data_IF_742667252706
#
_entry.id   IF_742667252706
#
_cell.length_a   1.000
_cell.length_b   1.000
_cell.length_c   1.000
_cell.angle_alpha   90.00
_cell.angle_beta   90.00
_cell.angle_gamma   90.00
#
_symmetry.space_group_name_H-M   'P 1'
#
loop_
_entity.id
_entity.type
_entity.pdbx_description
1 polymer ?
#
# COMPACT_ATOMS: atom_id res chain seq x y z
N UNK A 1 -23.81 -9.21 -0.56
CA UNK A 1 -23.51 -9.33 -0.52
C UNK A 1 -23.27 -9.28 -0.33
N UNK A 2 -23.18 -9.43 -0.64
CA UNK A 2 -22.16 -8.80 0.18
C UNK A 2 -21.34 -8.58 -0.70
N UNK A 3 -20.91 -7.71 -1.17
CA UNK A 3 -19.73 -7.25 -1.37
C UNK A 3 -19.04 -7.05 -0.21
N UNK A 4 -18.85 -7.62 0.55
CA UNK A 4 -18.73 -6.79 2.00
C UNK A 4 -17.27 -6.23 2.19
N UNK A 5 -16.53 -6.53 1.51
CA UNK A 5 -15.34 -6.35 1.21
C UNK A 5 -15.36 -4.49 0.36
N UNK A 6 -16.24 -4.62 -0.37
CA UNK A 6 -15.99 -3.06 -1.13
C UNK A 6 -16.65 -2.05 -0.51
N UNK A 7 -16.52 -0.69 -0.56
CA UNK A 7 -17.21 0.63 -0.06
C UNK A 7 -17.71 0.75 -1.40
N UNK A 8 -18.19 1.84 -1.12
CA UNK A 8 -18.83 2.99 -2.68
C UNK A 8 -18.01 3.32 -3.46
N UNK A 9 -16.40 3.37 -3.17
CA UNK A 9 -15.61 3.52 -4.27
C UNK A 9 -14.90 2.23 -4.33
N UNK A 10 -13.94 2.36 -5.49
CA UNK A 10 -13.65 1.20 -6.58
C UNK A 10 -12.53 0.77 -5.79
N UNK A 11 -11.66 0.88 -4.56
CA UNK A 11 -10.69 0.41 -4.29
C UNK A 11 -11.08 -1.17 -3.66
N UNK A 12 -11.98 -1.46 -2.74
CA UNK A 12 -11.99 -2.36 -2.23
C UNK A 12 -11.88 -2.78 -0.81
N UNK A 13 -11.96 -1.84 -0.41
CA UNK A 13 -10.94 -1.88 0.68
C UNK A 13 -12.18 -2.60 2.03
N UNK A 14 -11.47 -3.76 2.82
CA UNK A 14 -11.70 -4.61 3.10
C UNK A 14 -12.99 -3.85 4.20
N UNK A 15 -14.17 -4.50 4.67
CA UNK A 15 -14.99 -3.87 5.62
C UNK A 15 -15.01 -4.51 6.95
N UNK A 16 -13.50 -5.85 7.20
CA UNK A 16 -13.65 -5.74 8.38
C UNK A 16 -12.75 -4.33 8.99
N UNK A 17 -12.67 -4.35 10.62
CA UNK A 17 -12.06 -3.48 11.51
C UNK A 17 -10.97 -3.74 11.37
N UNK A 18 -10.04 -2.65 11.14
CA UNK A 18 -8.91 -3.00 11.34
C UNK A 18 -8.19 -2.92 12.37
N UNK A 19 -6.92 -3.49 13.00
CA UNK A 19 -6.62 -3.38 14.87
C UNK A 19 -5.96 -1.59 14.35
N UNK A 20 -5.36 -1.64 13.50
CA UNK A 20 -4.53 -0.04 13.16
C UNK A 20 -5.91 0.47 11.69
N UNK A 21 -4.84 0.69 10.38
CA UNK A 21 -5.79 0.98 9.65
C UNK A 21 -5.21 0.55 8.07
N UNK A 22 -6.47 0.28 7.47
CA UNK A 22 -6.48 -0.48 6.28
C UNK A 22 -5.03 0.36 5.01
N UNK A 23 -4.22 -0.35 4.64
CA UNK A 23 -3.10 0.36 4.05
C UNK A 23 -3.13 -0.78 2.57
N UNK A 24 -2.95 0.09 1.53
CA UNK A 24 -3.20 -0.80 0.27
C UNK A 24 -1.71 -0.48 -0.79
N UNK A 25 -1.46 -1.95 -1.51
CA UNK A 25 -0.21 -1.81 -2.51
C UNK A 25 -0.94 -1.58 -3.31
N UNK A 26 -0.52 -1.10 -4.53
CA UNK A 26 -1.05 -0.49 -5.90
C UNK A 26 0.05 -0.68 -6.48
N UNK A 27 -0.18 -1.75 -7.84
CA UNK A 27 0.09 -2.29 -8.69
C UNK A 27 -0.87 -1.93 -9.89
N UNK A 28 -0.43 -0.85 -11.03
CA UNK A 28 -0.80 -0.86 -12.40
C UNK A 28 -2.26 -0.07 -11.90
N UNK A 29 -2.38 0.49 -10.91
CA UNK A 29 -3.80 1.42 -11.02
C UNK A 29 -4.93 0.42 -10.04
N UNK A 30 -4.78 -0.48 -9.66
CA UNK A 30 -5.10 -1.65 -8.89
C UNK A 30 -4.61 -1.99 -7.91
N UNK A 31 -5.20 -1.97 -6.43
CA UNK A 31 -5.09 -2.22 -5.08
C UNK A 31 -4.45 -3.91 -5.01
N UNK A 32 -3.58 -4.22 -5.46
CA UNK A 32 -3.06 -5.86 -5.15
C UNK A 32 -2.83 -6.04 -4.10
N UNK A 33 -3.22 -5.85 -3.20
CA UNK A 33 -3.09 -6.18 -1.90
C UNK A 33 -3.28 -5.34 -0.34
N UNK A 34 -4.39 -5.82 0.12
CA UNK A 34 -4.29 -4.94 1.49
C UNK A 34 -3.36 -5.20 2.75
N UNK A 35 -3.55 -5.00 3.77
CA UNK A 35 -3.07 -5.20 4.84
C UNK A 35 -3.13 -4.30 6.22
N UNK A 36 -3.27 -4.61 7.28
CA UNK A 36 -3.30 -3.79 8.40
C UNK A 36 -2.27 -3.53 8.80
N UNK A 37 -2.57 -2.34 9.12
CA UNK A 37 -1.06 -1.50 9.79
C UNK A 37 -0.85 -2.13 11.10
N UNK A 38 -2.01 -2.67 12.28
CA UNK A 38 -1.43 -2.87 13.47
C UNK A 38 -1.13 -4.63 13.51
N UNK A 39 -0.91 -4.94 12.32
CA UNK A 39 -0.18 -6.28 12.39
C UNK A 39 0.59 -6.20 11.61
N UNK A 40 2.32 -6.48 12.52
CA UNK A 40 3.52 -6.24 12.12
C UNK A 40 3.27 -7.56 10.77
N UNK A 41 4.18 -7.85 10.06
CA UNK A 41 4.24 -8.51 8.74
C UNK A 41 5.29 -8.19 7.67
N UNK A 42 5.27 -8.89 6.87
CA UNK A 42 5.60 -8.29 5.77
C UNK A 42 5.09 -9.23 4.11
N UNK A 43 4.73 -8.17 3.23
CA UNK A 43 4.14 -8.30 2.13
C UNK A 43 4.92 -8.57 0.94
N UNK A 44 4.90 -8.94 -0.38
CA UNK A 44 5.45 -9.14 -1.23
C UNK A 44 4.88 -8.88 -2.70
N UNK A 45 4.73 -8.03 -3.13
CA UNK A 45 4.02 -7.62 -4.34
C UNK A 45 5.20 -7.84 -5.62
N UNK A 46 4.53 -8.09 -6.95
CA UNK A 46 5.57 -8.18 -8.43
C UNK A 46 5.37 -6.70 -8.74
N UNK A 47 6.28 -6.21 -8.83
CA UNK A 47 6.51 -5.21 -9.92
C UNK A 47 6.47 -5.09 -11.27
N UNK A 48 6.53 -4.38 -11.77
CA UNK A 48 7.15 -3.89 -13.70
C UNK A 48 8.37 -4.51 -13.65
N UNK A 49 9.25 -4.23 -12.47
CA UNK A 49 10.70 -4.65 -12.84
C UNK A 49 11.05 -5.38 -12.01
N UNK A 50 10.38 -5.87 -10.95
CA UNK A 50 10.57 -6.80 -9.77
C UNK A 50 9.82 -6.99 -8.50
N UNK A 51 10.22 -7.62 -7.23
CA UNK A 51 9.29 -7.68 -6.33
C UNK A 51 9.99 -6.48 -5.33
N UNK A 52 8.72 -6.34 -4.78
CA UNK A 52 8.91 -4.79 -3.74
C UNK A 52 8.51 -5.72 -2.46
N UNK A 53 9.11 -5.76 -1.40
CA UNK A 53 9.25 -5.80 -0.21
C UNK A 53 8.75 -5.05 0.56
N UNK A 54 7.41 -5.27 1.72
CA UNK A 54 6.52 -4.10 2.42
C UNK A 54 6.73 -4.61 3.77
N UNK A 55 7.66 -4.03 4.58
CA UNK A 55 7.46 -4.52 5.89
C UNK A 55 6.92 -3.11 6.79
N UNK A 56 5.62 -4.21 7.91
CA UNK A 56 4.86 -3.48 8.67
C UNK A 56 5.25 -3.46 9.92
N UNK A 57 5.45 -2.63 10.65
CA UNK A 57 6.37 -2.99 12.35
C UNK A 57 5.59 -1.71 12.82
N UNK A 58 4.81 -1.87 14.19
CA UNK A 58 4.53 -1.14 15.25
C UNK A 58 3.87 0.57 14.38
N UNK A 59 2.56 -0.27 13.56
CA UNK A 59 1.84 0.59 13.18
C UNK A 59 2.39 1.52 12.13
N UNK A 60 3.81 1.08 11.45
CA UNK A 60 4.01 1.52 10.36
C UNK A 60 4.73 0.90 9.34
N UNK A 61 4.82 0.81 8.19
CA UNK A 61 5.05 0.42 6.87
C UNK A 61 6.18 1.20 6.12
N UNK A 62 7.62 0.21 5.33
CA UNK A 62 7.90 0.82 4.66
C UNK A 62 8.54 0.00 3.57
N UNK A 63 9.00 0.58 2.60
CA UNK A 63 9.36 -0.58 1.75
C UNK A 63 11.46 -0.63 1.76
N UNK A 64 11.15 -2.24 2.28
CA UNK A 64 12.35 -2.81 3.30
C UNK A 64 13.73 -2.96 1.80
N UNK A 65 13.09 -3.67 0.73
CA UNK A 65 13.85 -4.25 -0.49
C UNK A 65 13.06 -3.73 -1.34
N UNK A 66 13.68 -3.74 -2.56
CA UNK A 66 13.16 -3.91 -3.64
C UNK A 66 13.75 -3.75 -4.87
N UNK A 67 13.56 -4.65 -6.00
CA UNK A 67 14.60 -5.20 -7.75
C UNK A 67 14.18 -3.40 -7.49
N UNK A 68 14.81 -2.53 -7.99
CA UNK A 68 14.97 -1.15 -9.10
C UNK A 68 16.36 -0.70 -8.72
N UNK A 69 16.96 -0.23 -10.10
CA UNK A 69 17.88 0.25 -10.31
C UNK A 69 17.85 2.20 -9.46
N UNK A 70 17.16 2.91 -9.11
CA UNK A 70 16.62 4.16 -7.95
C UNK A 70 16.66 3.93 -6.78
N UNK A 71 16.32 2.91 -6.30
CA UNK A 71 15.89 2.59 -5.06
C UNK A 71 15.35 3.54 -4.17
N UNK A 72 14.69 4.69 -5.05
CA UNK A 72 13.86 5.87 -4.02
C UNK A 72 12.98 5.52 -2.97
N UNK A 73 12.27 4.22 -3.34
CA UNK A 73 10.72 3.93 -2.50
C UNK A 73 11.89 3.10 -0.98
N UNK A 74 12.50 3.00 -1.42
CA UNK A 74 13.30 2.51 0.11
C UNK A 74 13.67 3.86 0.69
N UNK A 75 14.52 4.44 -0.07
CA UNK A 75 14.78 5.73 0.64
C UNK A 75 14.04 6.80 1.53
N UNK A 76 12.46 6.50 1.45
CA UNK A 76 11.42 7.18 1.53
C UNK A 76 11.60 6.85 3.23
N UNK A 77 11.56 5.67 3.43
CA UNK A 77 11.70 5.78 4.67
C UNK A 77 10.12 4.99 5.18
N UNK A 78 9.81 4.91 6.76
CA UNK A 78 8.89 4.68 7.23
C UNK A 78 7.80 5.70 6.92
N UNK A 79 6.64 5.11 6.56
CA UNK A 79 5.11 6.10 6.74
C UNK A 79 4.18 5.46 7.82
N UNK A 80 2.95 6.04 7.85
CA UNK A 80 2.46 5.84 9.17
C UNK A 80 0.82 6.28 8.37
N UNK A 81 0.18 6.56 9.33
CA UNK A 81 -1.05 6.83 9.51
C UNK A 81 -1.33 8.04 9.08
N UNK A 82 0.13 9.30 9.28
CA UNK A 82 -0.58 10.45 9.04
C UNK A 82 0.36 10.85 7.94
N UNK A 83 0.85 10.30 7.32
CA UNK A 83 1.22 10.27 6.00
C UNK A 83 0.75 10.89 4.80
N UNK A 84 1.08 11.87 4.10
CA UNK A 84 0.61 12.41 3.38
C UNK A 84 1.04 12.46 1.89
N UNK A 85 1.88 11.27 1.63
CA UNK A 85 2.15 11.06 0.44
C UNK A 85 2.18 9.55 0.31
N UNK A 86 2.13 8.62 -0.62
CA UNK A 86 1.88 7.17 -0.36
C UNK A 86 3.60 7.27 -0.99
N UNK A 87 4.12 5.80 -0.80
CA UNK A 87 5.60 5.65 -0.92
C UNK A 87 5.04 5.25 -2.25
N UNK A 88 6.00 5.58 -3.44
CA UNK A 88 5.93 5.28 -4.44
C UNK A 88 7.56 4.52 -5.43
N UNK A 89 7.11 3.83 -5.84
CA UNK A 89 7.97 3.23 -6.94
C UNK A 89 7.87 3.13 -8.35
N UNK A 90 8.31 4.25 -9.11
CA UNK A 90 7.93 4.55 -10.13
C UNK A 90 8.17 3.16 -11.21
N UNK A 91 9.42 3.16 -11.33
CA UNK A 91 10.15 1.85 -12.13
C UNK A 91 9.01 0.69 -12.03
N UNK A 92 8.16 0.11 -10.82
CA UNK A 92 7.48 -0.96 -10.63
C UNK A 92 6.00 -0.69 -10.50
N UNK A 93 5.88 0.96 -10.93
CA UNK A 93 4.65 1.06 -11.12
C UNK A 93 3.72 1.00 -9.85
N UNK A 94 4.31 0.97 -8.45
CA UNK A 94 3.77 0.77 -7.39
C UNK A 94 3.83 1.93 -6.24
N UNK A 95 2.74 1.83 -6.24
CA UNK A 95 2.60 2.99 -4.74
C UNK A 95 1.93 2.43 -3.22
N UNK A 96 2.59 2.83 -2.65
CA UNK A 96 1.71 1.99 -0.87
C UNK A 96 1.39 2.95 -0.03
N UNK A 97 -0.43 3.14 0.21
CA UNK A 97 -0.67 4.26 1.07
C UNK A 97 -1.71 3.63 1.84
N UNK A 98 -2.29 4.43 3.11
CA UNK A 98 -3.74 4.34 3.46
C UNK A 98 -4.65 4.69 2.75
N UNK A 99 -5.79 3.83 2.19
CA UNK A 99 -7.06 3.77 2.20
C UNK A 99 -7.31 5.11 1.69
N UNK A 100 -7.27 6.42 2.36
CA UNK A 100 -7.89 7.06 2.72
C UNK A 100 -6.88 8.26 1.42
N UNK A 101 -5.44 7.80 1.77
CA UNK A 101 -4.17 8.57 0.80
C UNK A 101 -4.44 8.04 -0.59
N UNK A 102 -4.68 6.85 -1.31
CA UNK A 102 -5.04 5.81 -2.44
C UNK A 102 -6.16 6.72 -2.90
N UNK A 103 -7.40 6.74 -2.31
CA UNK A 103 -7.85 7.21 -2.59
C UNK A 103 -8.27 8.78 -3.85
N UNK A 104 -7.20 9.50 -3.03
CA UNK A 104 -6.75 10.80 -3.58
C UNK A 104 -6.10 10.61 -4.55
N UNK A 105 -5.07 10.14 -4.54
CA UNK A 105 -4.13 10.10 -5.56
C UNK A 105 -3.99 9.07 -6.73
N UNK A 106 -5.26 8.07 -6.94
CA UNK A 106 -5.38 6.88 -7.79
C UNK A 106 -6.61 7.70 -8.89
N UNK A 107 -7.29 8.58 -7.98
CA UNK A 107 -8.33 9.24 -8.77
C UNK A 107 -9.74 8.46 -8.52
N UNK A 108 -9.77 7.38 -7.26
CA UNK A 108 -10.85 6.36 -7.63
C UNK A 108 -12.31 7.31 -7.90
N UNK A 109 -13.27 6.78 -8.66
CA UNK A 109 -14.56 7.41 -9.07
C UNK A 109 -15.48 6.56 -8.18
#
# INVERSE_FOLDING_TARGET
STEPSTNADSLGVPTEKPVGIWVGIVHRGKVVQWFDSGIDGEYVVKGNVGEVHVEVKDKKWHVREVDCPNQLCVKMGWADENSIIPITCLPNDVFIGSANLLSEYIGVK
#
